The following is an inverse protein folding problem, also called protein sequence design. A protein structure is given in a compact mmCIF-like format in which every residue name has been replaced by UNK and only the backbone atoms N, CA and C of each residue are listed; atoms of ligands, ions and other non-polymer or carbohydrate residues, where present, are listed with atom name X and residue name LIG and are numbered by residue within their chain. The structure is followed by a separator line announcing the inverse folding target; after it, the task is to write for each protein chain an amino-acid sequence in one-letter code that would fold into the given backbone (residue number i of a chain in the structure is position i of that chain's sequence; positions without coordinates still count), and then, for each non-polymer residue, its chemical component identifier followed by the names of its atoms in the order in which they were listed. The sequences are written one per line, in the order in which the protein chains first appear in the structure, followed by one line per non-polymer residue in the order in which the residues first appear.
data_IF_763252479612
#
_entry.id   IF_763252479612
#
_cell.length_a   1.000
_cell.length_b   1.000
_cell.length_c   1.000
_cell.angle_alpha   90.00
_cell.angle_beta   90.00
_cell.angle_gamma   90.00
#
_symmetry.space_group_name_H-M   'P 1'
#
loop_
_entity.id
_entity.type
_entity.pdbx_description
1 polymer ?
#
# COMPACT_ATOMS: atom_id res chain seq x y z
N UNK A 1 0.19 -2.58 0.18
CA UNK A 1 0.28 -3.94 1.45
C UNK A 1 -0.94 -4.66 0.40
N UNK A 2 -2.26 -5.39 0.48
CA UNK A 2 -2.63 -5.96 0.28
C UNK A 2 -2.20 -6.71 -1.25
N UNK A 3 -1.58 -6.14 -2.17
CA UNK A 3 -0.57 -7.08 -3.03
C UNK A 3 -0.06 -7.64 -2.77
N UNK A 4 1.07 -7.06 -1.58
CA UNK A 4 1.71 -7.93 -0.80
C UNK A 4 1.92 -8.97 -0.49
N UNK A 5 0.86 -8.81 0.93
CA UNK A 5 0.32 -9.84 1.69
C UNK A 5 -0.93 -11.25 0.64
N UNK A 6 -1.58 -10.95 -0.65
CA UNK A 6 -2.18 -11.47 -1.99
C UNK A 6 -0.76 -12.33 -2.32
N UNK A 7 0.12 -11.95 -2.67
CA UNK A 7 0.93 -12.56 -3.50
C UNK A 7 2.16 -13.92 -2.53
N UNK A 8 2.54 -13.12 -1.33
CA UNK A 8 3.17 -13.64 -0.23
C UNK A 8 2.48 -15.42 0.38
N UNK A 9 0.68 -14.95 0.49
CA UNK A 9 -0.34 -15.98 0.20
C UNK A 9 0.23 -17.51 -0.42
N UNK A 10 0.51 -17.15 -1.43
CA UNK A 10 1.02 -18.55 -2.37
C UNK A 10 2.48 -18.93 -2.47
N UNK A 11 3.20 -18.13 -1.92
CA UNK A 11 5.01 -18.16 -2.00
C UNK A 11 5.37 -19.42 -1.28
N UNK A 12 6.18 -20.38 -1.08
CA UNK A 12 7.02 -20.85 -0.61
C UNK A 12 7.53 -20.23 0.71
N UNK A 13 7.58 -20.68 1.85
CA UNK A 13 8.49 -19.99 2.71
C UNK A 13 10.06 -20.10 2.88
N UNK A 14 10.40 -20.99 1.96
CA UNK A 14 11.82 -21.03 1.46
C UNK A 14 12.42 -19.96 0.83
N UNK A 15 11.32 -19.30 -0.23
CA UNK A 15 11.27 -18.59 -1.42
C UNK A 15 10.57 -16.85 -1.30
N UNK A 16 10.42 -17.02 0.08
CA UNK A 16 10.02 -15.51 0.37
C UNK A 16 10.84 -14.30 0.15
N UNK A 17 12.29 -14.37 0.70
CA UNK A 17 13.23 -13.82 0.88
C UNK A 17 13.38 -12.94 -0.17
N UNK A 18 13.41 -14.05 -1.56
CA UNK A 18 13.59 -14.22 -2.46
C UNK A 18 12.95 -13.23 -3.77
N UNK A 19 11.46 -13.66 -3.68
CA UNK A 19 10.36 -12.96 -3.90
C UNK A 19 9.87 -11.45 -3.53
N UNK A 20 10.17 -11.53 -2.17
CA UNK A 20 10.05 -10.22 -1.65
C UNK A 20 11.14 -8.88 -1.95
N UNK A 21 12.36 -9.65 -2.77
CA UNK A 21 13.25 -8.45 -2.87
C UNK A 21 13.11 -8.09 -4.89
N UNK A 22 12.17 -9.35 -5.29
CA UNK A 22 11.99 -9.05 -7.07
C UNK A 22 11.16 -8.06 -6.50
N UNK A 23 9.79 -7.98 -5.60
CA UNK A 23 8.88 -7.57 -6.06
C UNK A 23 9.40 -5.77 -5.45
N UNK A 24 10.05 -5.84 -4.42
CA UNK A 24 10.43 -4.54 -4.17
C UNK A 24 11.20 -3.48 -5.05
N UNK A 25 12.05 -4.37 -5.96
CA UNK A 25 13.16 -3.95 -7.41
C UNK A 25 11.99 -3.41 -8.22
N UNK A 26 10.79 -3.83 -8.48
CA UNK A 26 9.42 -3.41 -9.64
C UNK A 26 9.18 -1.73 -9.09
N UNK A 27 9.24 -1.73 -7.87
CA UNK A 27 8.41 -0.55 -6.96
C UNK A 27 9.70 0.60 -6.85
N UNK A 28 10.82 0.46 -6.89
CA UNK A 28 12.14 1.04 -6.94
C UNK A 28 12.29 1.99 -8.12
N UNK A 29 11.55 1.40 -9.43
CA UNK A 29 11.87 2.59 -10.47
C UNK A 29 11.30 3.53 -10.73
N UNK A 30 11.87 4.44 -10.69
CA UNK A 30 11.54 6.01 -11.26
C UNK A 30 10.56 6.32 -12.17
N UNK A 31 10.28 5.23 -12.83
CA UNK A 31 9.10 5.54 -14.52
C UNK A 31 8.37 4.30 -14.19
N UNK A 32 6.69 4.39 -14.60
CA UNK A 32 5.98 3.24 -15.03
C UNK A 32 6.16 2.42 -15.78
N UNK A 33 6.50 3.23 -16.99
CA UNK A 33 7.10 1.99 -18.39
C UNK A 33 8.49 1.38 -17.34
N UNK A 34 9.64 2.15 -16.51
CA UNK A 34 10.56 1.02 -16.19
C UNK A 34 9.93 -0.06 -14.97
N UNK A 35 8.82 0.63 -14.14
CA UNK A 35 8.08 -0.28 -13.25
C UNK A 35 7.78 -1.65 -13.95
N UNK A 36 6.54 -1.31 -15.45
CA UNK A 36 6.42 -2.63 -15.92
C UNK A 36 7.26 -3.22 -17.14
N UNK A 37 8.32 -3.07 -17.53
CA UNK A 37 9.68 -3.64 -17.88
C UNK A 37 10.01 -4.47 -16.99
N UNK A 38 10.65 -3.80 -15.89
CA UNK A 38 11.02 -5.39 -14.30
C UNK A 38 10.05 -5.78 -13.97
N UNK A 39 8.10 -5.55 -13.91
CA UNK A 39 7.60 -6.50 -13.66
C UNK A 39 7.39 -7.59 -14.44
N UNK A 40 7.58 -7.38 -16.29
CA UNK A 40 7.26 -8.46 -17.07
C UNK A 40 8.52 -9.13 -16.77
N UNK A 41 9.85 -9.04 -16.75
CA UNK A 41 11.28 -9.50 -16.37
C UNK A 41 11.16 -10.38 -14.95
N UNK A 42 10.41 -9.51 -13.89
CA UNK A 42 10.19 -10.61 -12.72
C UNK A 42 9.48 -11.45 -12.60
N UNK A 43 8.04 -11.36 -13.50
CA UNK A 43 7.13 -12.47 -14.27
C UNK A 43 7.72 -13.68 -14.83
N UNK A 44 8.39 -13.37 -15.53
CA UNK A 44 9.42 -14.29 -16.54
C UNK A 44 10.04 -15.48 -15.31
N UNK A 45 11.09 -15.10 -14.68
CA UNK A 45 11.62 -15.31 -13.76
C UNK A 45 11.17 -16.15 -12.50
N UNK A 46 9.76 -15.60 -12.08
CA UNK A 46 9.17 -16.88 -11.15
C UNK A 46 8.61 -17.65 -12.22
N UNK A 47 8.21 -17.54 -13.20
CA UNK A 47 8.03 -18.62 -13.81
C UNK A 47 9.13 -19.42 -14.30
N UNK A 48 10.47 -19.64 -14.65
CA UNK A 48 11.40 -20.16 -14.52
C UNK A 48 11.78 -20.75 -13.13
N UNK A 49 11.81 -20.29 -12.36
CA UNK A 49 11.53 -20.69 -10.68
C UNK A 49 10.36 -21.56 -10.56
N UNK A 50 9.44 -22.54 -11.67
CA UNK A 50 8.19 -22.91 -11.25
C UNK A 50 7.20 -22.08 -10.22
N UNK A 51 7.51 -21.14 -10.36
CA UNK A 51 6.39 -20.38 -9.23
C UNK A 51 5.35 -19.90 -10.05
N UNK A 52 4.43 -20.22 -11.09
CA UNK A 52 3.26 -20.00 -11.73
C UNK A 52 2.34 -19.42 -11.38
N UNK A 53 1.84 -19.93 -10.44
CA UNK A 53 0.71 -19.11 -9.40
C UNK A 53 1.22 -17.70 -8.79
N UNK A 54 2.61 -17.60 -8.34
CA UNK A 54 2.97 -16.37 -7.82
C UNK A 54 3.31 -14.97 -8.89
N UNK A 55 3.54 -16.08 -9.89
CA UNK A 55 3.67 -15.04 -11.33
C UNK A 55 2.30 -14.26 -11.73
N UNK A 56 0.83 -15.12 -11.85
CA UNK A 56 0.10 -14.74 -12.50
C UNK A 56 -0.13 -13.67 -11.25
N UNK A 57 -0.23 -13.65 -9.68
CA UNK A 57 -0.85 -12.90 -9.13
C UNK A 57 -0.11 -11.72 -9.32
N UNK A 58 1.27 -11.58 -9.98
CA UNK A 58 1.81 -10.45 -9.54
C UNK A 58 1.30 -10.12 -11.09
N UNK A 59 0.91 -10.52 -12.47
CA UNK A 59 0.63 -10.36 -13.36
C UNK A 59 -0.80 -9.25 -13.37
N UNK A 60 -1.54 -10.01 -12.26
CA UNK A 60 -3.01 -9.44 -12.47
C UNK A 60 -3.46 -8.01 -11.35
N UNK A 61 -1.95 -8.14 -10.78
CA UNK A 61 -2.45 -7.18 -9.33
C UNK A 61 -1.51 -6.03 -9.65
N UNK A 62 -0.13 -6.23 -10.71
CA UNK A 62 0.94 -5.25 -11.10
C UNK A 62 -0.28 -3.96 -11.42
N UNK A 63 -1.07 -3.69 -12.56
CA UNK A 63 -1.24 -2.74 -13.04
C UNK A 63 -1.50 -1.87 -11.86
N UNK A 64 -2.99 -2.79 -10.86
CA UNK A 64 -3.23 -2.00 -10.15
C UNK A 64 -2.23 -0.94 -9.12
N UNK A 65 -1.86 -1.81 -9.08
CA UNK A 65 -0.15 -1.48 -7.66
C UNK A 65 0.52 0.05 -8.58
N UNK A 66 0.30 -0.10 -10.19
CA UNK A 66 0.77 1.31 -10.76
C UNK A 66 0.16 2.67 -10.74
N UNK A 67 -0.91 2.35 -10.25
CA UNK A 67 -1.73 3.12 -10.46
C UNK A 67 -1.85 4.48 -9.65
N UNK A 68 -0.33 4.51 -8.84
CA UNK A 68 0.02 5.95 -8.11
C UNK A 68 0.96 6.43 -8.72
N UNK A 69 1.93 5.62 -9.61
CA UNK A 69 2.84 6.26 -10.52
C UNK A 69 2.14 7.65 -11.65
N UNK A 70 0.68 7.91 -11.33
CA UNK A 70 -0.15 8.53 -12.05
C UNK A 70 0.15 9.95 -11.40
N UNK A 71 0.66 9.70 -10.03
CA UNK A 71 0.71 11.33 -9.22
C UNK A 71 2.55 11.71 -9.24
N UNK A 72 2.54 12.87 -8.96
CA UNK A 72 4.22 13.29 -8.81
C UNK A 72 4.83 12.48 -7.95
N UNK A 73 5.80 12.29 -8.24
CA UNK A 73 7.25 11.46 -7.84
C UNK A 73 7.19 11.84 -5.99
N UNK A 74 7.49 12.89 -5.70
CA UNK A 74 7.14 13.10 -4.52
C UNK A 74 5.99 12.39 -3.28
N UNK A 75 4.96 12.30 -4.19
CA UNK A 75 3.69 11.76 -3.67
C UNK A 75 3.54 10.20 -3.33
N UNK A 76 4.87 9.47 -4.19
CA UNK A 76 4.74 8.34 -4.64
C UNK A 76 5.06 7.55 -3.16
N UNK A 77 5.99 7.84 -2.49
CA UNK A 77 6.38 7.49 -1.19
C UNK A 77 5.13 7.19 -0.29
N UNK A 78 4.59 8.46 0.01
CA UNK A 78 3.48 8.48 0.96
C UNK A 78 1.94 7.93 0.56
N UNK A 79 1.76 7.42 -1.33
CA UNK A 79 0.51 6.79 -1.84
C UNK A 79 0.94 5.60 -1.32
N UNK A 80 2.30 4.96 -1.70
CA UNK A 80 2.70 3.92 -1.67
C UNK A 80 2.75 3.53 -0.39
N UNK A 81 2.95 3.55 0.36
CA UNK A 81 2.82 3.59 2.27
C UNK A 81 1.18 3.64 2.89
N UNK A 82 0.96 2.50 2.97
CA UNK A 82 -0.53 2.36 3.71
C UNK A 82 -0.16 2.74 5.21
N UNK A 83 1.19 3.05 5.83
CA UNK A 83 1.43 2.63 7.12
C UNK A 83 0.63 3.31 8.06
N UNK A 84 -0.28 5.00 7.98
CA UNK A 84 -1.10 5.55 8.38
C UNK A 84 -2.09 4.56 9.22
N UNK A 85 -2.78 4.25 7.99
CA UNK A 85 -4.22 3.08 8.34
C UNK A 85 -3.84 1.93 8.66
N UNK A 86 -2.82 1.38 8.58
CA UNK A 86 -2.52 0.10 9.43
C UNK A 86 -1.89 0.50 10.53
N UNK A 87 -1.27 1.03 10.67
CA UNK A 87 -0.99 1.95 11.99
C UNK A 87 -2.18 1.86 13.03
N UNK A 88 -2.94 2.80 12.67
CA UNK A 88 -4.11 2.86 12.99
C UNK A 88 -4.85 1.84 12.90
N UNK A 89 -5.30 0.90 12.43
CA UNK A 89 -5.62 -0.54 12.60
C UNK A 89 -5.25 -1.19 13.40
N UNK A 90 -3.88 -1.53 13.53
CA UNK A 90 -3.18 -2.11 14.26
C UNK A 90 -3.87 -1.74 15.85
N UNK A 91 -3.43 -0.52 15.81
CA UNK A 91 -3.80 -0.09 16.98
C UNK A 91 -5.03 -0.12 17.75
N UNK A 92 -5.86 0.32 17.07
CA UNK A 92 -7.36 -0.77 17.03
C UNK A 92 -7.42 -1.73 17.73
N UNK A 93 -6.95 -2.62 17.41
CA UNK A 93 -7.26 -4.13 17.47
C UNK A 93 -6.08 -4.69 18.74
N UNK A 94 -5.47 -3.41 18.90
CA UNK A 94 -4.60 -3.71 20.07
C UNK A 94 -5.73 -3.62 21.21
N UNK A 95 -6.51 -2.31 21.12
CA UNK A 95 -7.40 -1.70 21.96
C UNK A 95 -8.69 -2.85 22.43
N UNK A 96 -9.24 -3.43 21.09
CA UNK A 96 -10.12 -4.23 21.33
C UNK A 96 -10.68 -5.19 22.14
N UNK A 97 -8.67 -6.14 21.34
CA UNK A 97 -8.72 -7.23 21.69
C UNK A 97 -8.31 -7.03 23.61
N UNK A 98 -8.25 -6.31 24.52
CA UNK A 98 -7.87 -5.74 25.80
C UNK A 98 -9.76 -5.74 26.52
N UNK A 99 -10.10 -5.84 25.73
CA UNK A 99 -11.76 -5.71 26.29
C UNK A 99 -12.14 -6.55 26.45
N UNK A 100 -11.96 -7.97 25.18
CA UNK A 100 -12.30 -9.26 25.04
C UNK A 100 -13.39 -9.16 24.49
N UNK A 101 -14.38 -8.74 25.20
CA UNK A 101 -15.79 -9.25 24.69
C UNK A 101 -17.04 -7.50 25.17
N UNK A 102 -17.51 -7.26 23.95
CA UNK A 102 -17.84 -6.27 23.81
C UNK A 102 -19.31 -6.52 24.72
N UNK A 103 -20.29 -5.77 25.78
CA UNK A 103 -21.55 -5.83 25.56
C UNK A 103 -23.04 -5.45 24.75
N UNK A 104 -22.04 -4.32 23.80
CA UNK A 104 -23.04 -4.57 22.44
C UNK A 104 -22.09 -3.99 21.09
N UNK A 105 -22.57 -4.10 20.35
CA UNK A 105 -22.23 -3.62 18.74
C UNK A 105 -21.59 -1.55 19.13
N UNK A 106 -22.96 -0.87 19.61
CA UNK A 106 -22.28 0.49 19.96
C UNK A 106 -21.26 0.76 20.71
N UNK A 107 -20.90 0.04 21.62
CA UNK A 107 -20.02 -0.33 22.62
C UNK A 107 -18.42 -0.14 22.24
N UNK A 108 -18.57 -0.97 21.10
CA UNK A 108 -17.09 -1.67 20.51
C UNK A 108 -17.34 -0.15 19.11
N UNK A 109 -18.18 0.61 18.72
CA UNK A 109 -18.47 1.64 17.65
C UNK A 109 -17.35 3.01 18.52
N UNK A 110 -18.72 3.14 19.79
CA UNK A 110 -17.77 4.03 20.84
C UNK A 110 -16.40 3.92 20.73
N UNK A 111 -15.76 2.78 21.38
CA UNK A 111 -14.38 2.67 21.83
C UNK A 111 -13.44 3.17 20.65
N UNK A 112 -13.72 2.81 19.36
CA UNK A 112 -13.36 2.96 17.72
C UNK A 112 -13.06 4.64 17.67
N UNK A 113 -14.89 5.09 17.63
CA UNK A 113 -14.94 6.72 16.87
C UNK A 113 -13.94 7.47 18.48
N UNK A 114 -13.89 7.33 19.50
CA UNK A 114 -13.20 7.88 20.56
C UNK A 114 -11.66 7.82 20.27
N UNK A 115 -10.93 6.56 20.26
CA UNK A 115 -9.45 6.70 19.39
C UNK A 115 -9.27 7.16 18.07
N UNK A 116 -10.42 7.10 17.14
CA UNK A 116 -10.19 8.38 16.10
C UNK A 116 -10.23 9.58 16.38
N UNK A 117 -11.21 10.08 17.11
CA UNK A 117 -11.27 11.74 17.72
C UNK A 117 -9.98 12.04 18.14
N UNK A 118 -9.77 10.61 18.82
CA UNK A 118 -8.19 11.54 19.77
C UNK A 118 -6.80 11.73 18.88
N UNK A 119 -6.74 10.42 17.80
CA UNK A 119 -6.08 10.93 16.67
C UNK A 119 -5.94 11.83 15.80
N UNK A 120 -7.20 12.11 15.59
CA UNK A 120 -7.66 13.56 14.99
C UNK A 120 -6.94 14.85 15.27
N UNK A 121 -7.51 14.36 16.79
CA UNK A 121 -7.04 16.11 17.80
C UNK A 121 -5.69 16.09 18.39
N UNK A 122 -4.84 15.27 17.57
CA UNK A 122 -3.14 15.41 18.17
C UNK A 122 -2.80 15.40 16.51
N UNK A 123 -1.19 15.87 16.83
CA UNK A 123 -0.05 16.12 15.77
C UNK A 123 -0.27 15.42 14.30
N UNK A 124 -1.16 14.13 14.21
CA UNK A 124 -1.65 13.63 13.50
C UNK A 124 -2.92 14.38 12.28
N UNK A 125 -3.87 14.84 12.91
CA UNK A 125 -4.99 15.76 12.70
C UNK A 125 -4.27 17.42 11.71
N UNK A 126 -2.97 17.65 12.06
CA UNK A 126 -2.40 18.87 11.68
C UNK A 126 -1.42 18.53 10.41
N UNK A 127 -0.59 17.36 10.05
CA UNK A 127 0.08 17.36 9.33
C UNK A 127 -0.57 17.49 7.86
N UNK A 128 -0.42 17.87 7.13
CA UNK A 128 -1.08 17.55 5.79
C UNK A 128 -0.67 16.45 4.86
N UNK A 129 -1.46 15.71 5.10
CA UNK A 129 -1.20 14.43 3.91
C UNK A 129 -0.62 14.57 2.67
N UNK A 130 -1.29 15.34 2.11
CA UNK A 130 -0.95 15.53 0.51
C UNK A 130 -0.59 17.05 0.52
N UNK A 131 0.65 17.52 -0.24
CA UNK A 131 0.34 19.37 -0.26
C UNK A 131 -0.55 19.51 -1.47
N UNK A 132 -1.30 20.10 -1.84
CA UNK A 132 -2.54 20.71 -2.77
C UNK A 132 -1.96 21.35 -3.48
N UNK A 133 -0.82 22.21 -3.70
CA UNK A 133 -0.33 23.12 -4.24
C UNK A 133 0.38 22.37 -5.09
N UNK A 134 0.96 20.95 -5.32
CA UNK A 134 1.50 20.28 -6.49
C UNK A 134 0.23 19.92 -7.36
N UNK A 135 -0.83 19.48 -6.64
CA UNK A 135 -1.69 19.02 -7.52
C UNK A 135 -2.66 20.32 -8.87
N UNK A 136 -2.45 21.53 -8.25
CA UNK A 136 -2.93 22.48 -8.86
C UNK A 136 -1.92 22.92 -9.65
N UNK A 137 -0.77 22.68 -9.51
CA UNK A 137 0.03 23.08 -11.08
C UNK A 137 0.20 21.70 -11.74
N UNK A 138 -0.42 20.29 -11.60
CA UNK A 138 -0.71 19.69 -12.36
C UNK A 138 -1.78 19.94 -13.47
N UNK A 139 -3.00 20.93 -12.88
CA UNK A 139 -4.27 21.02 -13.86
C UNK A 139 -3.37 21.88 -14.35
N UNK A 140 -2.77 23.13 -13.84
CA UNK A 140 -1.88 23.96 -14.85
C UNK A 140 -1.33 23.29 -16.19
N UNK A 141 -0.56 22.57 -16.39
CA UNK A 141 0.18 21.98 -17.16
C UNK A 141 -0.91 21.03 -18.00
N UNK A 142 -1.66 20.79 -17.62
CA UNK A 142 -2.85 19.89 -18.43
C UNK A 142 -3.83 20.72 -18.88
N UNK A 143 -3.68 22.39 -18.55
CA UNK A 143 -5.12 23.13 -19.71
C UNK A 143 -3.59 24.42 -20.40
N UNK A 144 -2.52 23.91 -20.45
CA UNK A 144 -1.43 25.18 -20.88
C UNK A 144 -0.64 24.03 -22.31
N UNK A 145 -1.30 22.63 -21.98
CA UNK A 145 -0.24 21.65 -23.17
C UNK A 145 -1.57 21.14 -24.00
#
# INVERSE_FOLDING_TARGET
MHFYRNVFSVVPKSKVKIVAKMLKAIHAQESKKASRGKAKAVVAELRAMKLKEVAKKVEDGIEKTLTYCDFFGEHWTRIRTNNVIEWLNREIHRRTRVVGTFPDGNSALMLVCARLRHVAGTQWGNKKYMNMKHLEDIKRDLLVG
#
